data_IF_256672450624
#
_entry.id   IF_256672450624
#
_cell.length_a   1.000
_cell.length_b   1.000
_cell.length_c   1.000
_cell.angle_alpha   90.00
_cell.angle_beta   90.00
_cell.angle_gamma   90.00
#
_symmetry.space_group_name_H-M   'P 1'
#
loop_
_entity.id
_entity.type
_entity.pdbx_description
1 polymer ?
#
# COMPACT_ATOMS: atom_id res chain seq x y z
N UNK A 1 49.33 -22.40 -21.42
CA UNK A 1 47.91 -21.64 -20.82
C UNK A 1 48.71 -20.56 -20.39
N UNK A 2 48.54 -19.48 -20.82
CA UNK A 2 49.83 -18.06 -20.60
C UNK A 2 48.45 -17.41 -19.43
N UNK A 3 49.48 -17.18 -18.40
CA UNK A 3 49.28 -16.64 -16.96
C UNK A 3 48.54 -15.34 -17.27
N UNK A 4 48.03 -14.44 -18.13
CA UNK A 4 47.47 -13.22 -19.25
C UNK A 4 45.94 -13.78 -19.40
N UNK A 5 45.86 -14.88 -19.97
CA UNK A 5 44.41 -15.05 -20.05
C UNK A 5 43.74 -16.16 -19.29
N UNK A 6 44.28 -16.45 -17.56
CA UNK A 6 43.73 -16.99 -16.53
C UNK A 6 43.69 -15.52 -16.10
N UNK A 7 44.22 -14.55 -15.65
CA UNK A 7 43.80 -13.42 -15.53
C UNK A 7 42.76 -12.37 -15.93
N UNK A 8 42.59 -12.33 -17.66
CA UNK A 8 41.64 -12.15 -17.96
C UNK A 8 39.92 -12.58 -17.53
N UNK A 9 40.31 -13.81 -17.55
CA UNK A 9 38.85 -14.65 -17.88
C UNK A 9 38.19 -14.53 -15.96
N UNK A 10 39.20 -14.33 -14.84
CA UNK A 10 38.68 -13.97 -13.78
C UNK A 10 38.41 -12.64 -13.28
N UNK A 11 39.05 -11.96 -14.41
CA UNK A 11 38.59 -10.60 -14.19
C UNK A 11 37.01 -10.56 -15.11
N UNK A 12 36.67 -11.10 -15.86
CA UNK A 12 35.58 -11.36 -17.02
C UNK A 12 34.38 -11.53 -15.88
N UNK A 13 34.98 -12.64 -14.86
CA UNK A 13 33.63 -13.19 -13.99
C UNK A 13 32.96 -12.40 -12.77
N UNK A 14 34.05 -11.53 -12.24
CA UNK A 14 34.02 -10.61 -11.85
C UNK A 14 33.30 -9.31 -11.91
N UNK A 15 33.25 -9.44 -13.02
CA UNK A 15 32.36 -8.22 -13.29
C UNK A 15 30.77 -8.55 -13.71
N UNK A 16 30.46 -9.76 -14.07
CA UNK A 16 29.26 -9.77 -14.59
C UNK A 16 28.07 -9.98 -13.20
N UNK A 17 28.80 -10.21 -12.07
CA UNK A 17 27.92 -10.85 -10.73
C UNK A 17 26.84 -9.25 -10.91
N UNK A 18 27.37 -8.11 -11.39
CA UNK A 18 26.30 -6.82 -11.08
C UNK A 18 25.17 -6.54 -11.79
N UNK A 19 24.36 -7.87 -12.12
CA UNK A 19 23.23 -7.56 -12.37
C UNK A 19 22.23 -7.33 -11.64
N UNK A 20 22.38 -5.51 -10.85
CA UNK A 20 21.45 -5.38 -10.09
C UNK A 20 20.13 -5.77 -10.28
N UNK A 21 19.33 -6.96 -9.35
CA UNK A 21 17.80 -7.20 -9.77
C UNK A 21 16.96 -5.99 -9.92
N UNK A 22 16.42 -5.76 -10.64
CA UNK A 22 15.45 -4.15 -10.63
C UNK A 22 14.81 -4.66 -9.91
N UNK A 23 14.41 -3.69 -8.59
CA UNK A 23 13.71 -3.99 -7.92
C UNK A 23 12.11 -3.52 -8.81
N UNK A 24 10.86 -3.88 -8.59
CA UNK A 24 9.68 -3.51 -9.29
C UNK A 24 9.10 -2.52 -8.88
N UNK A 25 8.65 -1.32 -9.10
CA UNK A 25 7.98 -0.28 -9.07
C UNK A 25 6.71 -0.07 -9.65
N UNK A 26 5.75 0.72 -8.89
CA UNK A 26 4.62 0.81 -9.75
C UNK A 26 4.00 2.28 -9.26
N UNK A 27 3.52 3.67 -9.66
CA UNK A 27 3.00 4.82 -9.19
C UNK A 27 2.08 5.07 -8.58
N UNK A 28 1.95 4.90 -7.03
CA UNK A 28 0.49 4.65 -6.56
C UNK A 28 0.04 6.20 -6.21
N UNK A 29 -1.56 6.28 -7.28
CA UNK A 29 -1.61 7.44 -7.31
C UNK A 29 -3.04 7.40 -7.98
N UNK A 30 -4.30 8.12 -8.08
CA UNK A 30 -5.43 7.77 -8.88
C UNK A 30 -5.44 9.03 -9.28
N UNK A 31 -4.96 9.88 -9.41
CA UNK A 31 -5.21 11.32 -10.52
C UNK A 31 -5.24 11.38 -11.74
N UNK A 32 -4.98 10.10 -12.43
CA UNK A 32 -4.68 10.23 -13.88
C UNK A 32 -6.47 9.59 -14.52
N UNK A 33 -6.72 9.70 -15.48
CA UNK A 33 -8.06 8.97 -15.77
C UNK A 33 -8.30 7.41 -15.43
N UNK A 34 -9.17 6.44 -15.19
CA UNK A 34 -10.31 7.44 -14.45
C UNK A 34 -10.00 7.66 -13.28
N UNK A 35 -10.65 8.63 -12.77
CA UNK A 35 -10.31 9.42 -11.65
C UNK A 35 -11.18 8.46 -10.44
N UNK A 36 -10.84 7.16 -10.36
CA UNK A 36 -11.31 6.65 -9.09
C UNK A 36 -11.45 7.42 -7.86
N UNK A 37 -12.29 7.82 -7.07
CA UNK A 37 -12.13 7.96 -5.80
C UNK A 37 -12.26 7.21 -4.36
N UNK A 38 -11.74 7.51 -3.61
CA UNK A 38 -11.93 7.32 -2.24
C UNK A 38 -12.96 8.05 -1.76
N UNK A 39 -13.88 7.33 -1.28
CA UNK A 39 -15.25 7.84 -0.19
C UNK A 39 -15.20 7.75 1.06
N UNK A 40 -15.60 8.84 1.84
CA UNK A 40 -15.79 8.31 3.26
C UNK A 40 -17.19 8.05 3.32
N UNK A 41 -17.77 8.39 5.09
CA UNK A 41 -18.88 7.74 5.34
C UNK A 41 -20.14 8.61 4.75
N UNK A 42 -19.79 9.54 3.96
CA UNK A 42 -20.79 10.04 3.76
C UNK A 42 -21.23 10.13 2.03
N UNK A 43 -20.43 9.19 1.70
CA UNK A 43 -19.98 9.14 0.30
C UNK A 43 -19.66 10.15 -0.67
N UNK A 44 -18.81 11.15 0.04
CA UNK A 44 -17.97 12.08 -0.33
C UNK A 44 -17.07 11.94 -0.75
N UNK A 45 -15.68 12.57 -1.28
CA UNK A 45 -14.67 12.27 -1.75
C UNK A 45 -13.72 12.70 -0.15
N UNK A 46 -13.15 11.77 0.56
CA UNK A 46 -12.08 12.02 1.79
C UNK A 46 -11.08 13.24 1.44
N UNK A 47 -10.92 14.00 2.37
CA UNK A 47 -9.63 15.32 1.66
C UNK A 47 -8.89 15.39 3.07
N UNK A 48 -7.87 16.40 2.97
CA UNK A 48 -7.13 16.79 3.94
C UNK A 48 -6.65 15.86 4.68
N UNK A 49 -5.57 16.40 5.75
CA UNK A 49 -4.73 15.91 7.09
C UNK A 49 -5.53 15.03 7.64
N UNK A 50 -6.84 14.46 8.01
CA UNK A 50 -7.72 13.91 8.97
C UNK A 50 -7.49 12.69 7.97
N UNK A 51 -6.85 11.82 6.89
CA UNK A 51 -7.40 10.89 6.65
C UNK A 51 -6.01 10.78 5.91
N UNK A 52 -6.06 9.22 5.74
CA UNK A 52 -4.47 8.62 4.67
C UNK A 52 -4.90 7.78 4.10
N UNK A 53 -4.42 7.17 3.09
CA UNK A 53 -4.31 6.36 2.06
C UNK A 53 -2.81 5.43 1.94
N UNK A 54 -3.09 4.19 2.12
CA UNK A 54 -1.71 3.07 2.43
C UNK A 54 -2.21 2.38 1.34
N UNK A 55 -0.86 1.78 1.09
CA UNK A 55 -0.66 0.35 -0.27
C UNK A 55 -0.34 -0.67 0.48
N UNK A 56 -0.96 -2.01 0.67
CA UNK A 56 -0.53 -3.20 1.25
C UNK A 56 -0.20 -4.02 0.15
N UNK A 57 1.10 -4.83 -0.46
CA UNK A 57 1.51 -5.64 -1.23
C UNK A 57 0.99 -7.09 -1.02
N UNK A 58 0.66 -7.86 -1.24
CA UNK A 58 0.85 -9.17 -1.22
C UNK A 58 2.39 -9.93 -1.36
N UNK A 59 2.91 -10.16 0.25
CA UNK A 59 4.27 -11.14 0.08
C UNK A 59 4.21 -12.43 -0.77
N UNK A 60 4.60 -12.59 -1.57
CA UNK A 60 4.61 -14.48 -1.99
C UNK A 60 5.60 -15.01 -1.39
N UNK A 61 5.73 -14.45 0.05
CA UNK A 61 6.55 -15.56 0.92
C UNK A 61 5.95 -16.06 1.93
N UNK A 62 5.30 -15.32 2.40
CA UNK A 62 4.26 -15.09 3.50
C UNK A 62 2.60 -15.34 2.67
N UNK A 63 2.03 -14.82 1.66
CA UNK A 63 0.98 -15.01 1.68
C UNK A 63 -0.32 -13.81 1.54
N UNK A 64 0.77 -13.04 2.93
CA UNK A 64 0.23 -12.10 3.68
C UNK A 64 -0.02 -10.54 2.67
N UNK A 65 -1.01 -9.64 3.29
CA UNK A 65 -0.76 -8.16 2.72
C UNK A 65 0.43 -7.29 3.83
N UNK A 66 0.99 -6.79 3.46
CA UNK A 66 2.11 -5.99 3.83
C UNK A 66 2.24 -4.54 3.42
N UNK A 67 3.18 -3.89 4.22
CA UNK A 67 3.42 -2.31 3.87
C UNK A 67 5.35 -2.38 4.43
N UNK A 68 5.30 -3.37 4.83
CA UNK A 68 6.71 -3.81 5.66
C UNK A 68 7.43 -3.66 4.36
N UNK A 69 8.77 -2.73 4.22
CA UNK A 69 9.63 -2.76 3.56
C UNK A 69 9.53 -2.10 2.14
N UNK A 70 8.57 -2.22 2.36
CA UNK A 70 7.93 -0.93 0.59
C UNK A 70 8.56 0.44 1.41
N UNK A 71 9.50 0.53 0.23
CA UNK A 71 9.70 2.32 -0.16
C UNK A 71 8.77 3.35 -1.10
N UNK A 72 9.29 4.32 -0.70
CA UNK A 72 8.13 5.12 -1.40
C UNK A 72 9.96 6.36 -1.87
N UNK A 73 10.11 6.55 -2.93
CA UNK A 73 10.89 7.57 -4.10
C UNK A 73 12.05 6.83 -3.09
N UNK A 74 12.59 5.88 -2.96
CA UNK A 74 14.23 5.29 -2.53
C UNK A 74 13.85 5.49 -0.74
N UNK A 75 12.45 6.23 -0.03
CA UNK A 75 12.77 6.29 1.39
C UNK A 75 11.82 5.55 2.00
N UNK A 76 11.86 4.88 3.35
CA UNK A 76 10.68 4.48 3.88
C UNK A 76 9.57 4.63 3.55
N UNK A 77 8.76 3.64 3.33
CA UNK A 77 7.33 3.98 3.02
C UNK A 77 6.49 4.77 4.34
N UNK A 78 5.67 5.58 3.47
CA UNK A 78 4.73 6.50 4.31
C UNK A 78 3.34 6.63 3.49
N UNK A 79 2.57 6.33 4.24
CA UNK A 79 1.13 6.88 3.19
C UNK A 79 0.58 8.08 3.00
N UNK A 80 -0.01 8.40 1.81
CA UNK A 80 -0.53 9.31 1.08
C UNK A 80 -1.45 9.98 2.03
N UNK A 81 -1.47 11.52 1.78
CA UNK A 81 -2.56 12.26 2.56
C UNK A 81 -3.39 12.59 0.94
N UNK A 82 -4.89 12.36 1.16
CA UNK A 82 -5.38 12.66 -0.34
C UNK A 82 -5.79 14.11 -0.08
N UNK A 83 -6.15 14.36 -1.74
CA UNK A 83 -5.79 16.08 -2.12
C UNK A 83 -7.65 16.47 -1.52
N UNK A 84 -7.28 17.76 -1.90
CA UNK A 84 -8.19 18.64 -1.17
C UNK A 84 -9.54 19.06 -2.22
N UNK A 85 -10.85 19.91 -1.89
CA UNK A 85 -11.64 20.43 -2.85
C UNK A 85 -11.81 19.89 -3.64
N UNK A 86 -12.22 19.80 -4.63
CA UNK A 86 -12.65 18.98 -6.20
C UNK A 86 -12.20 18.14 -6.23
N UNK A 87 -10.80 17.46 -5.60
CA UNK A 87 -9.78 16.30 -6.25
C UNK A 87 -10.11 15.72 -4.83
N UNK A 88 -10.99 16.01 -3.84
CA UNK A 88 -11.19 14.73 -2.80
C UNK A 88 -11.47 13.93 -3.60
N UNK A 89 -10.89 12.71 -2.80
CA UNK A 89 -11.10 11.13 -2.61
C UNK A 89 -9.67 10.72 -3.86
N UNK A 90 -8.98 11.87 -3.82
CA UNK A 90 -7.85 11.43 -5.28
C UNK A 90 -6.64 11.39 -4.39
N UNK A 91 -5.22 10.64 -4.83
CA UNK A 91 -3.85 10.76 -3.88
C UNK A 91 -2.84 10.69 -5.04
N UNK A 92 -1.95 10.81 -4.55
CA UNK A 92 -0.61 11.11 -4.83
C UNK A 92 0.59 10.35 -4.04
N UNK A 93 0.77 9.44 -4.08
CA UNK A 93 1.96 8.91 -3.30
C UNK A 93 3.27 8.43 -3.58
N UNK A 94 3.46 8.99 -4.86
CA UNK A 94 4.76 8.90 -5.58
C UNK A 94 5.15 7.25 -6.06
N UNK A 95 6.34 7.05 -6.64
CA UNK A 95 7.01 5.50 -6.96
C UNK A 95 7.09 4.67 -5.66
N UNK A 96 6.01 3.56 -5.65
CA UNK A 96 6.26 2.25 -4.64
C UNK A 96 6.91 1.32 -5.33
N UNK A 97 8.43 1.05 -4.40
CA UNK A 97 9.28 0.57 -5.26
C UNK A 97 8.83 -0.92 -3.99
N UNK A 98 8.56 -2.13 -4.19
CA UNK A 98 8.46 -3.67 -3.87
C UNK A 98 9.98 -4.29 -3.90
N UNK A 99 10.41 -4.41 -2.70
CA UNK A 99 11.90 -4.90 -2.91
C UNK A 99 12.40 -6.22 -3.15
N UNK A 100 10.86 -7.19 -2.80
CA UNK A 100 10.72 -8.47 -2.87
C UNK A 100 10.35 -8.63 -4.18
N UNK A 101 9.76 -8.11 -5.17
CA UNK A 101 9.31 -8.09 -6.81
C UNK A 101 10.37 -7.80 -7.56
N UNK A 102 10.39 -8.53 -8.69
CA UNK A 102 11.20 -7.67 -9.72
C UNK A 102 10.33 -6.94 -10.78
N UNK A 103 10.92 -6.14 -11.80
CA UNK A 103 10.64 -5.23 -12.71
C UNK A 103 10.03 -5.91 -13.26
N UNK A 104 9.05 -6.06 -14.49
CA UNK A 104 8.47 -6.79 -15.20
C UNK A 104 7.53 -8.09 -14.65
N UNK A 105 7.88 -7.56 -12.93
CA UNK A 105 6.69 -8.44 -12.44
C UNK A 105 4.99 -8.23 -12.38
N UNK A 106 4.61 -8.77 -11.63
CA UNK A 106 3.26 -8.42 -11.20
C UNK A 106 3.28 -8.33 -9.60
N UNK A 107 2.18 -7.11 -9.14
CA UNK A 107 2.11 -7.19 -7.50
C UNK A 107 0.65 -6.75 -7.72
N UNK A 108 0.12 -7.87 -6.56
CA UNK A 108 -1.00 -8.14 -6.13
C UNK A 108 -1.33 -7.20 -4.82
N UNK A 109 -1.55 -6.01 -4.91
CA UNK A 109 -1.83 -4.75 -3.52
C UNK A 109 -3.34 -4.85 -3.28
N UNK A 110 -3.62 -4.14 -2.40
CA UNK A 110 -4.45 -3.48 -1.53
C UNK A 110 -4.56 -2.37 -1.24
N UNK A 111 -5.23 -1.25 -1.57
CA UNK A 111 -5.34 0.36 -1.04
C UNK A 111 -6.17 0.34 0.28
N UNK A 112 -5.40 0.97 1.15
CA UNK A 112 -6.21 0.94 2.48
C UNK A 112 -6.67 2.63 2.87
N UNK A 113 -7.86 2.91 3.44
CA UNK A 113 -7.85 4.18 4.07
C UNK A 113 -8.46 4.60 5.12
N UNK A 114 -7.93 5.44 6.18
CA UNK A 114 -8.10 5.51 7.48
C UNK A 114 -8.56 7.19 7.91
N UNK A 115 -9.03 7.46 8.65
CA UNK A 115 -9.29 8.70 9.47
C UNK A 115 -8.22 8.63 10.73
N UNK A 116 -7.37 9.27 10.69
CA UNK A 116 -5.97 9.15 11.88
C UNK A 116 -6.66 9.71 12.99
N UNK A 117 -7.86 10.92 13.13
CA UNK A 117 -8.46 11.51 14.68
C UNK A 117 -9.01 10.21 15.15
N UNK A 118 -9.74 9.12 14.32
CA UNK A 118 -10.26 8.07 14.98
C UNK A 118 -9.13 6.74 15.34
N UNK A 119 -8.22 6.85 14.64
CA UNK A 119 -6.74 5.90 15.08
C UNK A 119 -5.57 6.46 14.44
N UNK A 120 -4.01 6.39 15.24
CA UNK A 120 -3.06 6.38 14.63
C UNK A 120 -2.50 5.84 13.07
N UNK A 121 -3.00 4.86 13.38
CA UNK A 121 -2.52 3.79 12.25
C UNK A 121 -4.32 2.89 11.17
N UNK A 122 -4.30 2.52 10.33
CA UNK A 122 -5.10 1.83 9.82
C UNK A 122 -5.91 0.54 10.36
N UNK A 123 -5.02 -0.28 11.39
CA UNK A 123 -5.95 -1.57 12.23
C UNK A 123 -5.96 -0.62 13.45
N UNK A 124 -5.59 0.50 13.88
CA UNK A 124 -6.38 1.20 15.55
C UNK A 124 -7.50 2.10 14.69
N UNK A 125 -7.53 2.51 13.88
CA UNK A 125 -9.10 3.91 13.41
C UNK A 125 -9.59 3.21 13.56
N UNK A 126 -11.04 3.45 13.88
CA UNK A 126 -12.74 3.12 13.79
C UNK A 126 -13.07 3.20 12.38
N UNK A 127 -12.55 4.41 12.01
CA UNK A 127 -13.37 5.11 10.51
C UNK A 127 -12.38 4.55 9.67
N UNK A 128 -12.58 3.18 8.86
CA UNK A 128 -11.28 3.11 7.66
C UNK A 128 -12.21 1.97 6.63
N UNK A 129 -11.26 1.60 5.81
CA UNK A 129 -11.94 0.86 4.73
C UNK A 129 -10.10 0.31 3.73
N UNK A 130 -10.91 -0.43 2.84
CA UNK A 130 -10.32 -1.49 2.24
C UNK A 130 -10.65 -1.40 1.15
N UNK A 131 -9.79 -1.40 -0.24
CA UNK A 131 -10.16 -1.78 -1.48
C UNK A 131 -10.18 -3.58 -2.07
N UNK A 132 -11.13 -4.27 -2.34
CA UNK A 132 -10.86 -5.19 -3.16
C UNK A 132 -9.02 -5.41 -3.57
N UNK A 133 -8.47 -6.81 -3.69
CA UNK A 133 -7.27 -7.00 -3.83
C UNK A 133 -7.29 -6.75 -5.27
N UNK A 134 -6.30 -6.38 -6.22
CA UNK A 134 -5.99 -6.14 -7.97
C UNK A 134 -4.30 -6.24 -8.30
N UNK A 135 -4.47 -6.25 -9.20
CA UNK A 135 -2.68 -6.72 -9.76
C UNK A 135 -2.63 -5.52 -10.66
N UNK A 136 -1.14 -4.87 -10.04
CA UNK A 136 -0.73 -4.74 -10.95
C UNK A 136 0.45 -5.32 -11.94
N UNK A 137 0.49 -5.47 -13.30
CA UNK A 137 1.05 -5.90 -14.30
C UNK A 137 2.61 -5.25 -14.71
N UNK A 138 3.13 -5.87 -14.94
CA UNK A 138 4.27 -4.95 -15.55
C UNK A 138 4.96 -4.03 -14.61
N UNK A 139 5.23 -4.07 -13.58
CA UNK A 139 6.10 -3.23 -12.54
C UNK A 139 7.28 -2.91 -13.04
N UNK A 140 7.27 -1.40 -12.68
CA UNK A 140 8.60 -0.77 -13.52
C UNK A 140 9.42 -0.52 -12.61
N UNK A 141 10.71 0.28 -12.86
CA UNK A 141 12.03 0.19 -12.32
C UNK A 141 11.42 1.25 -11.29
N UNK A 142 12.21 0.92 -9.88
CA UNK A 142 12.06 1.63 -8.70
C UNK A 142 12.95 3.57 -9.19
N UNK A 143 12.42 4.56 -8.40
CA UNK A 143 13.44 5.69 -8.36
C UNK A 143 15.32 5.22 -7.52
N UNK A 144 15.68 4.78 -8.49
CA UNK A 144 17.02 5.02 -8.11
C UNK A 144 17.60 3.33 -9.03
N UNK A 145 16.94 2.92 -10.13
CA UNK A 145 17.79 1.61 -10.68
C UNK A 145 17.43 2.04 -12.12
N UNK A 146 19.00 2.22 -12.69
CA UNK A 146 19.56 2.15 -13.91
C UNK A 146 18.46 2.25 -15.02
N UNK A 147 17.29 1.25 -14.91
CA UNK A 147 16.82 0.73 -15.69
C UNK A 147 15.47 1.56 -16.68
N UNK A 148 15.48 1.86 -17.96
CA UNK A 148 14.67 2.85 -17.98
C UNK A 148 12.78 2.90 -18.59
N UNK A 149 12.46 1.59 -17.28
CA UNK A 149 10.86 1.32 -17.39
C UNK A 149 9.76 2.34 -16.31
N UNK A 150 9.34 2.78 -17.35
CA UNK A 150 8.27 3.66 -16.16
C UNK A 150 6.94 2.80 -15.47
N UNK A 151 7.23 3.19 -13.93
CA UNK A 151 6.65 2.76 -13.09
C UNK A 151 5.00 2.62 -13.84
N UNK A 152 4.11 1.31 -13.72
CA UNK A 152 2.77 1.58 -14.45
C UNK A 152 1.84 2.35 -13.37
N UNK A 153 0.60 3.02 -13.51
CA UNK A 153 -0.26 3.82 -12.76
C UNK A 153 -0.94 3.01 -12.37
N UNK A 154 -1.72 2.95 -11.02
CA UNK A 154 -2.32 2.52 -10.49
C UNK A 154 -3.82 2.84 -10.90
N UNK A 155 -4.02 4.09 -11.79
CA UNK A 155 -5.59 4.73 -12.05
C UNK A 155 -5.75 3.95 -13.16
N UNK A 156 -5.84 3.00 -13.50
CA UNK A 156 -6.86 2.09 -14.59
C UNK A 156 -7.48 0.87 -14.20
N UNK A 157 -6.58 0.82 -12.81
CA UNK A 157 -6.85 -0.36 -12.36
C UNK A 157 -7.25 -0.81 -10.50
N UNK A 158 -7.46 0.65 -10.30
CA UNK A 158 -7.61 0.96 -8.66
C UNK A 158 -9.51 0.72 -9.31
N UNK A 159 -9.98 -0.40 -8.31
CA UNK A 159 -11.15 -0.44 -8.43
C UNK A 159 -12.67 0.81 -7.60
N UNK A 160 -11.52 1.57 -6.46
CA UNK A 160 -11.97 2.38 -5.66
C UNK A 160 -12.35 2.02 -4.54
N UNK A 161 -12.80 3.25 -3.75
CA UNK A 161 -13.03 2.14 -2.17
C UNK A 161 -13.84 3.60 -0.88
N UNK A 162 -14.86 3.10 -0.14
CA UNK A 162 -15.31 3.80 0.67
C UNK A 162 -15.13 3.30 2.18
N UNK A 163 -15.19 4.50 3.13
CA UNK A 163 -14.68 4.39 4.40
C UNK A 163 -16.38 4.05 5.21
N UNK A 164 -15.89 3.25 6.17
CA UNK A 164 -17.16 2.52 6.65
C UNK A 164 -16.28 2.76 8.62
N UNK A 165 -17.27 2.93 9.13
CA UNK A 165 -17.29 3.09 10.95
C UNK A 165 -17.04 1.69 11.73
N UNK A 166 -16.36 0.76 11.87
CA UNK A 166 -15.87 -0.13 12.77
C UNK A 166 -15.91 0.35 13.81
N UNK A 167 -17.09 -0.34 14.43
CA UNK A 167 -17.52 -0.33 16.09
C UNK A 167 -16.40 -1.47 16.49
N UNK A 168 -15.83 -0.81 17.68
CA UNK A 168 -14.84 -1.85 18.78
C UNK A 168 -15.64 -2.61 19.14
N UNK A 169 -14.75 -3.83 19.28
CA UNK A 169 -15.35 -5.09 19.89
C UNK A 169 -15.66 -5.20 21.39
N UNK A 170 -15.09 -4.21 21.76
CA UNK A 170 -15.07 -4.13 23.44
C UNK A 170 -16.57 -3.52 23.92
N UNK A 171 -17.37 -2.81 22.80
CA UNK A 171 -17.97 -2.02 22.81
C UNK A 171 -19.70 -2.99 23.21
N UNK A 172 -19.57 -4.08 22.09
CA UNK A 172 -20.66 -5.15 22.17
C UNK A 172 -20.48 -6.04 23.90
N UNK A 173 -19.29 -6.12 23.89
CA UNK A 173 -18.70 -7.09 24.88
C UNK A 173 -19.06 -6.95 26.26
N UNK A 174 -18.81 -5.35 26.12
CA UNK A 174 -19.50 -4.55 27.49
C UNK A 174 -21.18 -4.50 27.56
N UNK A 175 -21.46 -3.94 26.65
CA UNK A 175 -23.06 -3.75 26.73
C UNK A 175 -23.80 -5.29 26.89
N UNK A 176 -23.06 -6.16 26.08
CA UNK A 176 -23.62 -7.49 26.84
C UNK A 176 -23.43 -7.84 28.17
N UNK A 177 -22.02 -7.57 28.68
CA UNK A 177 -21.92 -7.46 30.50
C UNK A 177 -22.69 -6.69 31.06
N UNK A 178 -22.87 -5.66 30.61
CA UNK A 178 -23.65 -4.43 31.14
C UNK A 178 -25.04 -5.30 31.45
N UNK A 179 -25.72 -5.96 30.77
CA UNK A 179 -27.53 -6.24 30.59
C UNK A 179 -27.08 -7.27 31.15
N UNK A 180 -25.71 -8.50 31.00
CA UNK A 180 -26.10 -9.80 31.80
C UNK A 180 -25.55 -9.19 33.46
N UNK A 181 -25.37 -8.50 33.73
CA UNK A 181 -25.28 -8.15 35.49
C UNK A 181 -26.73 -7.35 35.67
N UNK A 182 -27.11 -6.56 34.79
CA UNK A 182 -28.39 -6.24 35.11
C UNK A 182 -29.63 -7.35 35.62
N UNK A 183 -29.21 -8.03 34.41
CA UNK A 183 -30.30 -9.64 34.60
C UNK A 183 -30.39 -10.27 35.62
N UNK A 184 -28.81 -10.73 36.08
CA UNK A 184 -28.25 -11.14 37.27
C UNK A 184 -28.52 -10.52 38.56
N UNK A 185 -28.60 -9.18 38.66
CA UNK A 185 -28.69 -8.44 39.82
C UNK A 185 -30.03 -7.62 40.07
N UNK A 186 -30.84 -8.09 39.30
CA UNK A 186 -32.64 -7.75 39.33
C UNK A 186 -32.87 -8.73 39.71
N UNK A 187 -33.04 -10.01 40.16
CA UNK A 187 -33.18 -10.81 40.54
C UNK A 187 -33.29 -10.97 42.68
N UNK A 188 -33.29 -10.16 43.00
CA UNK A 188 -33.28 -9.68 44.79
C UNK A 188 -34.84 -8.98 44.74
#
# INVERSE_FOLDING_TARGET
>A
MNKKQLFASLVGVLVSVSAFAETGAFAFKNTSAPKTKVLGVDGLGIGGANYLIGVLVKDPSTGNFTDVGLLKNGAAYVPAVPLTGANAGLFTGGVITVPFLNSGGTATVKVVAWDVTTGASYNAATTRGTSVAFDIVGLGSGAGSGGNVLPPDMSLVFPGLQLQVIPEPSTYALAALGLGGLLLFRRK
#
